data_IF_963087300191
#
_entry.id   IF_963087300191
#
_cell.length_a   1.000
_cell.length_b   1.000
_cell.length_c   1.000
_cell.angle_alpha   90.00
_cell.angle_beta   90.00
_cell.angle_gamma   90.00
#
_symmetry.space_group_name_H-M   'P 1'
#
loop_
_entity.id
_entity.type
_entity.pdbx_description
1 polymer ?
#
# COMPACT_ATOMS: atom_id res chain seq x y z
N UNK A 1 15.21 -29.61 10.79
CA UNK A 1 16.11 -28.56 11.14
C UNK A 1 14.95 -26.86 10.49
N UNK A 2 14.90 -26.47 11.20
CA UNK A 2 13.58 -25.38 10.78
C UNK A 2 14.57 -23.95 10.26
N UNK A 3 13.90 -23.49 9.20
CA UNK A 3 14.99 -21.99 9.00
C UNK A 3 13.83 -20.91 10.13
N UNK A 4 15.05 -20.17 10.30
CA UNK A 4 14.15 -18.80 11.43
C UNK A 4 13.70 -17.88 10.04
N UNK A 5 12.48 -17.36 11.13
CA UNK A 5 11.83 -16.50 9.89
C UNK A 5 12.25 -15.59 9.14
N UNK A 6 11.92 -15.42 7.82
CA UNK A 6 11.98 -14.54 6.85
C UNK A 6 11.90 -13.19 7.72
N UNK A 7 13.18 -12.80 7.64
CA UNK A 7 13.11 -11.36 8.49
C UNK A 7 12.44 -10.29 7.38
N UNK A 8 11.12 -10.19 7.10
CA UNK A 8 10.71 -9.03 6.11
C UNK A 8 10.37 -7.58 6.36
N UNK A 9 11.80 -6.44 6.22
CA UNK A 9 11.52 -5.31 5.76
C UNK A 9 10.72 -4.71 5.26
N UNK A 10 9.90 -3.85 5.80
CA UNK A 10 9.10 -2.65 4.59
C UNK A 10 9.67 -2.39 3.72
N UNK A 11 9.16 -2.47 2.53
CA UNK A 11 9.92 -1.36 1.22
C UNK A 11 9.13 -0.21 2.10
N UNK A 12 10.54 0.75 2.13
CA UNK A 12 10.46 2.26 2.37
C UNK A 12 10.51 2.77 0.42
N UNK A 13 9.35 3.07 -0.27
CA UNK A 13 9.49 3.29 -1.12
C UNK A 13 8.11 5.00 -1.62
N UNK A 14 8.41 5.28 -2.58
CA UNK A 14 7.51 6.37 -3.05
C UNK A 14 6.73 5.64 -4.19
N UNK A 15 5.38 5.72 -4.17
CA UNK A 15 4.56 5.04 -5.59
C UNK A 15 4.16 6.00 -6.27
N UNK A 16 4.18 6.12 -7.46
CA UNK A 16 3.56 6.63 -8.67
C UNK A 16 3.01 5.59 -9.65
N UNK A 17 1.47 5.89 -9.82
CA UNK A 17 0.65 5.29 -11.37
C UNK A 17 0.26 6.08 -11.49
N UNK A 18 -0.12 5.88 -12.57
CA UNK A 18 -1.05 6.97 -13.82
C UNK A 18 -2.25 5.84 -14.01
N UNK A 19 -3.27 6.63 -14.11
CA UNK A 19 -4.35 6.50 -13.95
C UNK A 19 -5.66 7.30 -14.70
N UNK A 20 -7.10 6.94 -15.25
CA UNK A 20 -7.93 7.80 -15.71
C UNK A 20 -9.05 7.74 -14.63
N UNK A 21 -8.81 7.14 -13.36
CA UNK A 21 -8.93 6.96 -12.17
C UNK A 21 -9.41 7.92 -10.94
N UNK A 22 -10.49 8.78 -10.84
CA UNK A 22 -9.96 10.10 -9.54
C UNK A 22 -10.25 10.01 -8.51
N UNK A 23 -10.90 8.97 -8.30
CA UNK A 23 -11.17 8.78 -7.02
C UNK A 23 -10.73 7.58 -6.49
N UNK A 24 -9.22 7.06 -6.16
CA UNK A 24 -8.39 5.84 -5.87
C UNK A 24 -8.38 5.94 -4.69
N UNK A 25 -8.55 5.07 -3.39
CA UNK A 25 -7.89 4.98 -2.46
C UNK A 25 -6.92 3.80 -2.17
N UNK A 26 -5.73 3.92 -1.39
CA UNK A 26 -4.93 2.79 -0.96
C UNK A 26 -5.27 1.93 0.53
N UNK A 27 -5.75 0.66 0.47
CA UNK A 27 -5.52 0.25 1.70
C UNK A 27 -4.55 -0.76 2.00
N UNK A 28 -4.11 -0.58 3.32
CA UNK A 28 -2.79 -1.56 3.88
C UNK A 28 -4.11 -3.34 4.30
N UNK A 29 -3.80 -3.99 3.69
CA UNK A 29 -4.38 -5.43 4.07
C UNK A 29 -3.14 -6.13 4.62
N UNK A 30 -3.73 -7.20 5.51
CA UNK A 30 -3.03 -8.15 6.53
C UNK A 30 -2.57 -9.22 5.47
N UNK A 31 -2.11 -10.40 5.97
CA UNK A 31 -1.80 -11.40 5.41
C UNK A 31 -3.19 -12.20 5.14
N UNK A 32 -4.20 -12.18 6.34
CA UNK A 32 -5.37 -12.95 6.19
C UNK A 32 -6.53 -12.09 5.15
N UNK A 33 -6.32 -10.95 4.81
CA UNK A 33 -6.82 -10.76 3.70
C UNK A 33 -7.91 -9.63 4.42
N UNK A 34 -7.56 -9.29 5.59
CA UNK A 34 -8.18 -8.30 6.39
C UNK A 34 -7.36 -6.90 6.08
N UNK A 35 -9.11 -5.81 6.15
CA UNK A 35 -8.33 -4.64 6.40
C UNK A 35 -7.75 -3.80 7.37
N UNK A 36 -6.47 -3.31 7.18
CA UNK A 36 -5.84 -2.96 8.68
C UNK A 36 -5.37 -1.63 8.51
N UNK A 37 -5.70 -0.81 7.62
CA UNK A 37 -5.53 1.35 8.14
C UNK A 37 -5.88 1.53 5.90
N UNK A 38 -6.14 3.06 6.28
CA UNK A 38 -5.94 3.42 5.11
C UNK A 38 -4.50 4.18 4.81
N UNK A 39 -3.66 4.37 3.94
CA UNK A 39 -2.52 4.99 3.22
C UNK A 39 -3.39 6.28 2.67
N UNK A 40 -2.33 7.56 3.17
CA UNK A 40 -2.59 8.43 2.42
C UNK A 40 -1.85 8.48 1.65
N UNK A 41 -3.01 8.78 0.45
CA UNK A 41 -2.62 8.64 -1.58
C UNK A 41 -3.30 10.23 -1.53
N UNK A 42 -3.08 10.85 -2.64
CA UNK A 42 -3.12 11.67 -3.34
C UNK A 42 -3.05 11.18 -4.66
N UNK A 43 -4.29 11.78 -5.28
CA UNK A 43 -5.11 11.34 -7.11
C UNK A 43 -4.71 12.70 -7.91
N UNK A 44 -3.74 13.64 -8.63
CA UNK A 44 -3.67 14.55 -8.96
C UNK A 44 -3.25 14.31 -10.34
N UNK A 45 -3.38 15.46 -11.46
CA UNK A 45 -3.57 14.75 -12.50
C UNK A 45 -3.27 13.64 -13.40
N UNK A 46 -3.89 12.84 -13.17
CA UNK A 46 -3.92 11.70 -13.40
C UNK A 46 -3.01 10.80 -12.67
N UNK A 47 -1.92 10.82 -11.69
CA UNK A 47 -1.27 10.14 -11.15
C UNK A 47 -1.49 10.04 -9.67
N UNK A 48 -1.94 8.55 -9.28
CA UNK A 48 -2.24 8.01 -7.85
C UNK A 48 -0.42 8.20 -7.23
N UNK A 49 -0.40 8.82 -6.29
CA UNK A 49 0.88 8.85 -5.06
C UNK A 49 0.69 8.68 -3.85
N UNK A 50 1.68 8.09 -3.51
CA UNK A 50 1.33 7.26 -2.07
C UNK A 50 3.13 6.88 -1.69
N UNK A 51 3.11 6.96 -0.44
CA UNK A 51 4.39 6.85 0.40
C UNK A 51 4.14 5.02 1.32
N UNK A 52 5.02 4.43 0.63
CA UNK A 52 5.17 2.96 1.75
C UNK A 52 6.36 2.85 2.93
N UNK A 53 6.32 2.47 4.00
CA UNK A 53 7.17 2.43 4.97
C UNK A 53 6.55 3.44 6.11
N UNK A 54 5.75 4.15 6.20
CA UNK A 54 5.60 5.38 7.65
C UNK A 54 4.53 5.05 8.14
N UNK A 55 3.55 4.26 7.53
CA UNK A 55 1.83 3.87 8.30
C UNK A 55 1.74 2.95 7.88
N UNK A 56 0.94 1.67 8.66
CA UNK A 56 0.05 0.78 8.43
C UNK A 56 1.62 0.09 7.41
N UNK A 57 2.73 -0.68 8.16
CA UNK A 57 3.48 -1.50 7.59
C UNK A 57 2.91 -2.94 7.68
N UNK A 58 3.00 -2.86 5.97
CA UNK A 58 2.31 -3.87 5.45
C UNK A 58 2.97 -4.72 4.29
N UNK A 59 2.92 -5.88 4.29
CA UNK A 59 3.33 -6.85 2.72
C UNK A 59 1.90 -6.17 1.39
N UNK A 60 0.99 -6.08 1.49
CA UNK A 60 -0.23 -6.13 1.05
C UNK A 60 -0.81 -4.52 0.59
N UNK A 61 -1.84 -4.35 -0.15
CA UNK A 61 -1.90 -3.03 -0.25
C UNK A 61 -3.23 -3.60 -1.54
N UNK A 62 -4.27 -3.01 -1.08
CA UNK A 62 -5.17 -2.39 -2.31
C UNK A 62 -5.54 -1.71 -2.73
N UNK A 63 -5.31 -1.18 -3.88
CA UNK A 63 -6.32 -0.18 -4.91
C UNK A 63 -7.83 -0.08 -5.01
N UNK A 64 -8.23 0.72 -4.90
CA UNK A 64 -10.01 0.45 -5.29
C UNK A 64 -10.71 1.95 -5.73
N UNK A 65 -11.15 2.12 -6.00
CA UNK A 65 -12.51 3.11 -6.65
C UNK A 65 -13.48 3.37 -5.26
N UNK A 66 -13.71 4.13 -4.98
CA UNK A 66 -14.68 5.20 -4.03
C UNK A 66 -15.47 5.91 -4.78
#
# INVERSE_FOLDING_TARGET
>A
IGKAPIQIEVIEADIAIQTDKKNLTVWSIGPEGFYTGRIPSTCVDGVLKFHLGDTCQSMYYLILEE
#
